data_IF_610786052920
#
_entry.id   IF_610786052920
#
_cell.length_a   1.000
_cell.length_b   1.000
_cell.length_c   1.000
_cell.angle_alpha   90.00
_cell.angle_beta   90.00
_cell.angle_gamma   90.00
#
_symmetry.space_group_name_H-M   'P 1'
#
loop_
_entity.id
_entity.type
_entity.pdbx_description
1 polymer ?
#
# COMPACT_ATOMS: atom_id res chain seq x y z
N UNK A 1 -17.01 -72.45 16.53
CA UNK A 1 -15.59 -72.20 16.39
C UNK A 1 -15.68 -71.07 15.28
N UNK A 2 -14.37 -70.22 15.54
CA UNK A 2 -14.32 -68.91 15.14
C UNK A 2 -14.42 -68.25 13.16
N UNK A 3 -13.52 -67.62 13.20
CA UNK A 3 -12.79 -66.34 13.70
C UNK A 3 -12.78 -65.60 12.40
N UNK A 4 -12.63 -63.60 12.77
CA UNK A 4 -12.08 -63.02 12.14
C UNK A 4 -12.65 -62.49 10.38
N UNK A 5 -12.42 -61.53 9.93
CA UNK A 5 -12.56 -60.31 9.96
C UNK A 5 -13.26 -58.78 9.14
N UNK A 6 -13.28 -57.80 9.63
CA UNK A 6 -13.45 -56.67 9.54
C UNK A 6 -13.18 -56.28 7.98
N UNK A 7 -14.64 -55.30 7.82
CA UNK A 7 -14.13 -53.50 7.37
C UNK A 7 -15.47 -52.76 7.57
N UNK A 8 -15.39 -51.61 8.55
CA UNK A 8 -16.11 -50.91 8.44
C UNK A 8 -16.55 -49.64 7.48
N UNK A 9 -17.43 -49.89 7.23
CA UNK A 9 -17.43 -48.59 5.70
C UNK A 9 -18.36 -47.18 6.36
N UNK A 10 -17.40 -46.22 7.13
CA UNK A 10 -17.63 -44.72 7.35
C UNK A 10 -17.02 -44.14 6.21
N UNK A 11 -18.14 -43.72 5.87
CA UNK A 11 -18.02 -42.09 4.73
C UNK A 11 -17.34 -41.20 5.69
N UNK A 12 -16.67 -40.66 4.88
CA UNK A 12 -15.90 -38.95 5.11
C UNK A 12 -17.08 -38.40 5.91
N UNK A 13 -16.79 -37.71 6.47
CA UNK A 13 -17.14 -36.14 7.42
C UNK A 13 -16.04 -35.55 7.55
N UNK A 14 -15.36 -35.82 6.20
CA UNK A 14 -14.08 -34.71 6.12
C UNK A 14 -14.95 -33.61 6.04
N UNK A 15 -15.04 -32.90 7.39
CA UNK A 15 -15.04 -31.54 7.66
C UNK A 15 -14.14 -30.73 6.98
N UNK A 16 -14.00 -30.14 5.75
CA UNK A 16 -13.43 -29.14 4.74
C UNK A 16 -14.46 -28.18 5.77
N UNK A 17 -13.38 -27.70 6.85
CA UNK A 17 -13.32 -25.78 7.55
C UNK A 17 -12.96 -24.79 6.07
N UNK A 18 -14.26 -24.89 5.65
CA UNK A 18 -15.26 -23.75 4.99
C UNK A 18 -14.75 -22.41 5.76
N UNK A 19 -13.21 -22.66 5.63
CA UNK A 19 -12.69 -20.82 5.77
C UNK A 19 -13.10 -20.14 4.58
N UNK A 20 -13.82 -19.25 4.55
CA UNK A 20 -14.35 -18.32 3.59
C UNK A 20 -12.62 -17.90 2.58
N UNK A 21 -13.13 -17.64 1.41
CA UNK A 21 -11.64 -17.22 1.23
C UNK A 21 -10.81 -16.42 1.53
N UNK A 22 -9.96 -16.26 2.15
CA UNK A 22 -9.48 -15.40 3.04
C UNK A 22 -9.01 -14.56 2.15
N UNK A 23 -9.79 -13.18 1.46
CA UNK A 23 -10.10 -12.32 1.01
C UNK A 23 -8.17 -11.69 1.32
N UNK A 24 -7.97 -11.58 0.28
CA UNK A 24 -6.32 -11.50 0.16
C UNK A 24 -5.64 -10.06 0.71
N UNK A 25 -4.87 -9.71 1.64
CA UNK A 25 -4.57 -8.43 2.17
C UNK A 25 -4.03 -7.90 1.34
N UNK A 26 -4.37 -6.43 1.67
CA UNK A 26 -4.18 -5.54 0.79
C UNK A 26 -2.40 -5.47 0.37
N UNK A 27 -1.87 -5.84 1.57
CA UNK A 27 -0.31 -6.16 1.22
C UNK A 27 -0.02 -6.83 0.11
N UNK A 28 -0.54 -7.64 0.11
CA UNK A 28 -0.46 -9.01 -0.98
C UNK A 28 -1.08 -8.76 -2.26
N UNK A 29 -2.02 -7.76 -2.65
CA UNK A 29 -2.45 -7.39 -3.95
C UNK A 29 -1.76 -6.62 -5.08
N UNK A 30 -1.97 -6.42 -6.38
CA UNK A 30 -0.84 -5.63 -6.96
C UNK A 30 -1.42 -4.51 -7.49
N UNK A 31 -0.94 -3.68 -7.33
CA UNK A 31 -1.29 -2.00 -7.01
C UNK A 31 -0.32 -1.40 -8.21
N UNK A 32 -1.20 -0.86 -9.23
CA UNK A 32 -1.17 -0.32 -10.39
C UNK A 32 -0.64 1.29 -10.39
N UNK A 33 0.50 2.06 -9.75
CA UNK A 33 1.11 2.80 -9.43
C UNK A 33 1.27 3.48 -10.71
N UNK A 34 1.72 3.01 -11.76
CA UNK A 34 1.44 3.74 -13.07
C UNK A 34 0.49 4.52 -13.22
N UNK A 35 -0.70 3.55 -13.04
CA UNK A 35 -1.90 4.05 -13.68
C UNK A 35 -2.42 5.26 -12.61
N UNK A 36 -1.99 5.38 -11.46
CA UNK A 36 -2.39 6.21 -10.81
C UNK A 36 -1.48 7.47 -11.04
N UNK A 37 -0.19 7.14 -11.39
CA UNK A 37 0.34 8.78 -11.61
C UNK A 37 0.14 9.11 -12.64
N UNK A 38 -0.54 8.69 -13.71
CA UNK A 38 -0.90 8.93 -15.26
C UNK A 38 -1.92 9.36 -15.08
N UNK A 39 -2.80 8.77 -14.17
CA UNK A 39 -4.21 9.79 -14.24
C UNK A 39 -4.11 10.49 -13.06
N UNK A 40 -3.33 10.70 -11.94
CA UNK A 40 -3.41 11.80 -10.97
C UNK A 40 -4.60 11.23 -10.05
N UNK A 41 -4.90 9.95 -10.29
CA UNK A 41 -6.33 9.90 -9.21
C UNK A 41 -5.83 8.07 -8.11
N UNK A 42 -6.16 7.89 -7.23
CA UNK A 42 -6.25 7.24 -6.51
C UNK A 42 -7.52 6.36 -6.08
N UNK A 43 -7.74 5.43 -6.89
CA UNK A 43 -9.40 4.69 -6.77
C UNK A 43 -9.98 4.76 -5.16
N UNK A 44 -11.03 4.56 -5.44
CA UNK A 44 -11.92 4.89 -3.93
C UNK A 44 -11.81 3.14 -3.60
N UNK A 45 -11.07 3.01 -1.35
CA UNK A 45 -11.20 2.11 -1.11
C UNK A 45 -9.52 2.17 -0.30
N UNK A 46 -8.63 2.94 -1.60
CA UNK A 46 -7.05 2.73 -0.94
C UNK A 46 -7.10 3.56 -0.10
N UNK A 47 -7.92 5.20 0.11
CA UNK A 47 -7.73 5.71 1.47
C UNK A 47 -9.15 5.63 2.30
N UNK A 48 -9.83 4.20 1.95
CA UNK A 48 -10.70 3.88 3.36
C UNK A 48 -10.35 3.33 4.67
N UNK A 49 -9.03 3.34 4.97
CA UNK A 49 -8.96 3.43 6.49
C UNK A 49 -7.11 3.73 6.27
N UNK A 50 -6.94 3.82 7.63
CA UNK A 50 -5.19 4.40 7.74
C UNK A 50 -4.50 3.18 7.37
N UNK A 51 -5.23 1.94 7.99
CA UNK A 51 -4.17 0.66 7.97
C UNK A 51 -3.81 0.58 6.22
N UNK A 52 -4.76 0.80 4.85
CA UNK A 52 -4.80 0.35 4.24
C UNK A 52 -3.61 1.76 2.91
N UNK A 53 -4.67 2.69 3.75
CA UNK A 53 -3.41 4.05 3.55
C UNK A 53 -1.85 3.90 3.19
N UNK A 54 -2.00 3.73 4.94
CA UNK A 54 -0.51 3.06 5.41
C UNK A 54 0.27 2.59 4.26
N UNK A 55 -0.22 1.25 4.03
CA UNK A 55 0.11 0.30 3.23
C UNK A 55 0.34 0.80 1.78
N UNK A 56 -0.56 1.36 1.72
CA UNK A 56 -0.17 2.31 -0.23
C UNK A 56 0.45 2.96 -0.29
N UNK A 57 0.91 3.77 0.92
CA UNK A 57 1.79 4.74 0.65
C UNK A 57 3.68 4.12 0.76
N UNK A 58 3.93 3.36 1.76
CA UNK A 58 4.70 2.57 1.97
C UNK A 58 5.30 1.87 0.49
N UNK A 59 4.13 1.30 -0.07
CA UNK A 59 3.95 0.58 -0.96
C UNK A 59 4.83 1.71 -2.82
N UNK A 60 4.17 2.88 -2.23
CA UNK A 60 4.08 3.73 -3.14
C UNK A 60 5.77 4.58 -2.73
N UNK A 61 6.43 4.31 -1.78
CA UNK A 61 7.80 4.80 -1.51
C UNK A 61 8.65 3.61 -2.25
N UNK A 62 8.23 2.53 -2.06
CA UNK A 62 9.27 1.19 -2.84
C UNK A 62 8.98 1.50 -4.41
N UNK A 63 7.80 2.03 -4.62
CA UNK A 63 7.56 1.84 -6.52
C UNK A 63 7.98 2.87 -6.99
N UNK A 64 8.36 4.53 -6.36
CA UNK A 64 9.26 5.42 -6.99
C UNK A 64 10.73 5.38 -6.78
N UNK A 65 11.01 4.71 -6.23
CA UNK A 65 12.75 4.08 -5.89
C UNK A 65 13.15 3.19 -6.50
N UNK A 66 12.24 2.22 -6.84
CA UNK A 66 12.72 1.13 -7.85
C UNK A 66 12.29 1.67 -9.16
N UNK A 67 11.70 2.20 -10.01
CA UNK A 67 11.11 2.72 -11.40
C UNK A 67 13.01 3.60 -11.62
N UNK A 68 13.11 3.51 -13.34
CA UNK A 68 13.88 4.41 -13.84
C UNK A 68 13.27 6.12 -13.41
N UNK A 69 14.30 6.72 -13.30
CA UNK A 69 13.66 7.78 -13.48
C UNK A 69 13.45 8.14 -14.98
N UNK A 70 12.67 9.29 -14.75
CA UNK A 70 11.47 9.68 -15.86
C UNK A 70 9.91 8.92 -16.20
N UNK A 71 10.19 7.63 -15.72
CA UNK A 71 8.90 6.38 -15.08
C UNK A 71 7.57 7.63 -15.34
N UNK A 72 7.93 8.71 -14.08
CA UNK A 72 6.99 9.60 -13.72
C UNK A 72 7.68 11.01 -13.58
N UNK A 73 6.53 12.05 -13.43
CA UNK A 73 7.14 13.66 -13.49
C UNK A 73 6.74 13.91 -11.94
N UNK A 74 7.39 15.22 -11.33
CA UNK A 74 7.45 15.02 -10.15
C UNK A 74 5.46 15.65 -10.01
N UNK A 75 5.10 16.28 -11.34
CA UNK A 75 3.44 16.50 -10.69
C UNK A 75 2.81 15.69 -10.78
N UNK A 76 3.37 14.49 -11.57
CA UNK A 76 2.34 13.21 -11.44
C UNK A 76 2.08 13.07 -10.23
N UNK A 77 3.73 12.99 -9.16
CA UNK A 77 3.28 12.42 -7.64
C UNK A 77 2.39 13.45 -6.85
N UNK A 78 2.99 14.28 -6.80
CA UNK A 78 2.79 15.37 -6.09
C UNK A 78 0.85 15.38 -6.42
N UNK A 79 0.27 15.20 -7.52
CA UNK A 79 -1.30 15.24 -7.47
C UNK A 79 -1.66 13.80 -6.47
N UNK A 80 -0.92 12.42 -6.67
CA UNK A 80 -1.30 11.75 -6.06
C UNK A 80 -0.87 11.63 -4.13
N UNK A 81 0.27 12.62 -4.19
CA UNK A 81 0.27 13.14 -2.80
C UNK A 81 -0.81 13.72 -2.41
N UNK A 82 -1.63 14.69 -3.11
CA UNK A 82 -2.10 15.95 -2.86
C UNK A 82 -3.75 15.28 -1.83
N UNK A 83 -3.89 14.30 -2.58
CA UNK A 83 -4.94 13.39 -1.88
C UNK A 83 -5.25 12.26 -1.12
N UNK A 84 -3.96 12.33 -0.01
CA UNK A 84 -3.47 11.40 1.39
C UNK A 84 -4.01 13.35 1.86
N UNK A 85 -3.86 12.22 2.85
CA UNK A 85 -4.50 13.18 4.62
C UNK A 85 -2.79 13.66 4.44
N UNK A 86 -2.85 15.04 5.41
CA UNK A 86 -1.52 15.49 6.01
C UNK A 86 -0.75 14.38 6.71
N UNK A 87 -1.21 13.17 7.28
CA UNK A 87 -0.76 12.14 8.02
C UNK A 87 0.37 11.73 6.80
N UNK A 88 -0.37 11.09 6.26
CA UNK A 88 0.41 9.82 5.48
C UNK A 88 1.11 11.26 4.29
N UNK A 89 0.97 11.77 4.17
CA UNK A 89 1.89 12.65 2.95
C UNK A 89 2.90 12.73 4.14
N UNK A 90 3.30 13.64 5.25
CA UNK A 90 4.49 13.26 6.38
C UNK A 90 4.97 11.62 6.11
N UNK A 91 4.17 10.61 6.60
CA UNK A 91 4.81 9.40 6.46
C UNK A 91 5.28 9.22 5.02
N UNK A 92 4.75 9.41 3.90
CA UNK A 92 5.78 9.08 2.41
C UNK A 92 7.18 10.02 2.56
N UNK A 93 7.18 11.38 3.19
CA UNK A 93 8.75 11.55 3.30
C UNK A 93 9.48 10.63 4.16
N UNK A 94 9.00 10.92 5.74
CA UNK A 94 9.55 10.46 6.44
C UNK A 94 10.26 8.80 6.15
N UNK A 95 9.29 7.74 4.93
CA UNK A 95 9.60 6.50 4.90
C UNK A 95 10.53 6.85 3.90
N UNK A 96 10.13 7.54 2.65
CA UNK A 96 11.30 8.06 1.54
C UNK A 96 13.14 8.39 2.28
N UNK A 97 13.09 8.87 3.23
CA UNK A 97 14.16 9.71 4.03
C UNK A 97 14.42 8.15 4.53
N UNK A 98 13.64 7.59 5.04
CA UNK A 98 14.03 6.03 5.85
C UNK A 98 14.86 5.44 5.11
N UNK A 99 14.55 5.13 3.99
CA UNK A 99 14.67 4.10 2.75
C UNK A 99 15.89 4.35 1.75
N UNK A 100 15.83 5.43 1.54
CA UNK A 100 16.91 6.38 0.65
C UNK A 100 17.28 7.82 0.84
N UNK A 101 18.01 7.95 2.23
CA UNK A 101 18.29 9.51 2.84
C UNK A 101 18.75 10.54 1.63
N UNK A 102 19.24 9.78 0.37
CA UNK A 102 20.57 10.57 -0.78
C UNK A 102 18.89 10.98 -1.70
N UNK A 103 18.08 10.31 -1.79
CA UNK A 103 16.68 10.75 -2.42
C UNK A 103 16.27 12.00 -2.27
N UNK A 104 15.84 12.29 -1.12
CA UNK A 104 15.27 13.08 -0.92
C UNK A 104 15.43 14.43 -1.43
N UNK A 105 16.68 14.67 -1.85
CA UNK A 105 17.32 16.11 -2.49
C UNK A 105 16.08 15.79 -4.17
N UNK A 106 16.42 14.99 -4.74
CA UNK A 106 15.23 14.26 -5.70
C UNK A 106 14.39 14.81 -5.67
N UNK A 107 13.37 15.01 -4.68
CA UNK A 107 12.17 15.19 -3.99
C UNK A 107 11.86 16.44 -3.22
N UNK A 108 13.37 17.15 -2.91
CA UNK A 108 13.09 18.21 -2.44
C UNK A 108 11.72 20.04 -3.04
N UNK A 109 11.56 19.76 -4.47
CA UNK A 109 10.58 20.62 -4.52
C UNK A 109 8.76 20.58 -3.79
N UNK A 110 9.07 19.16 -3.93
CA UNK A 110 7.72 18.42 -3.03
C UNK A 110 7.49 18.20 -1.58
N UNK A 111 8.42 17.93 -1.16
CA UNK A 111 9.12 18.15 0.39
C UNK A 111 9.19 19.47 0.81
N UNK A 112 9.38 20.51 0.71
CA UNK A 112 9.62 21.93 1.04
C UNK A 112 8.09 22.53 0.64
N UNK A 113 7.43 21.82 -1.05
CA UNK A 113 6.09 22.32 -1.32
C UNK A 113 5.01 22.24 0.25
N UNK A 114 4.93 21.26 0.10
CA UNK A 114 3.84 20.15 1.34
C UNK A 114 4.69 20.87 2.74
N UNK A 115 5.34 21.08 3.28
CA UNK A 115 6.05 21.74 4.41
C UNK A 115 5.73 22.52 4.41
N UNK A 116 5.61 23.88 3.72
CA UNK A 116 5.14 25.29 3.80
C UNK A 116 3.94 25.06 3.67
N UNK A 117 2.68 24.32 3.50
CA UNK A 117 1.29 24.09 3.58
C UNK A 117 0.63 23.95 5.00
N UNK A 118 2.23 23.14 5.84
CA UNK A 118 1.70 22.31 6.80
C UNK A 118 2.13 23.39 7.78
N UNK A 119 3.04 24.01 7.41
CA UNK A 119 3.44 25.25 8.51
C UNK A 119 2.22 25.94 8.74
N UNK A 120 1.10 25.77 8.41
CA UNK A 120 0.03 26.82 8.62
C UNK A 120 -0.55 25.99 9.68
N UNK A 121 -0.63 24.43 9.70
CA UNK A 121 -1.37 23.88 10.65
C UNK A 121 -0.52 23.39 11.76
N UNK A 122 0.75 23.42 11.87
CA UNK A 122 1.74 23.59 13.35
C UNK A 122 1.68 24.30 13.94
N UNK A 123 0.77 25.64 13.80
CA UNK A 123 1.08 26.73 14.75
C UNK A 123 -0.47 27.04 15.66
N UNK A 124 -1.42 26.20 14.54
CA UNK A 124 -2.82 26.62 14.88
C UNK A 124 -3.26 25.67 16.40
#
# INVERSE_FOLDING_TARGET
>A
MGTILDRHHTPAEQWMDSSPPTSVPFAAQAVPFQEFLETGKIPEGFLSSDYVAQQFVERLVHYVLSVPSGSYTMAQLGHVLEQLDPRHQVFFFKRLKETSPESLKDFAPLYYGFMAEFNALLFT
#
